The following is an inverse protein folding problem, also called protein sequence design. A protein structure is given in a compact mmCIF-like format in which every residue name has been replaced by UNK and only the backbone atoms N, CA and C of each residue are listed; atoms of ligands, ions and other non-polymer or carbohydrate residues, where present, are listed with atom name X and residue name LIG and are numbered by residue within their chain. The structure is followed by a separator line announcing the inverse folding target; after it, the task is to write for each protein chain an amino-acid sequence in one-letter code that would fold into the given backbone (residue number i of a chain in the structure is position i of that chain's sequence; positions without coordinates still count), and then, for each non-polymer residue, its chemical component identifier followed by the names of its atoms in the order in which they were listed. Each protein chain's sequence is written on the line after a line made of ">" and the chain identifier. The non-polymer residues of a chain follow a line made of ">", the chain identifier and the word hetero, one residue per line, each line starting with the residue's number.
data_IF_031844136385
#
_entry.id   IF_031844136385
#
_cell.length_a   1.000
_cell.length_b   1.000
_cell.length_c   1.000
_cell.angle_alpha   90.00
_cell.angle_beta   90.00
_cell.angle_gamma   90.00
#
_symmetry.space_group_name_H-M   'P 1'
#
loop_
_entity.id
_entity.type
_entity.pdbx_description
1 polymer ?
#
# COMPACT_ATOMS: atom_id res chain seq x y z
N UNK A 1 -11.88 15.08 11.94
CA UNK A 1 -11.93 13.50 11.38
C UNK A 1 -10.83 12.59 12.17
N UNK A 2 -10.93 11.60 12.62
CA UNK A 2 -10.37 10.64 13.68
C UNK A 2 -9.53 9.84 12.05
N UNK A 3 -7.81 10.17 11.99
CA UNK A 3 -7.50 9.76 11.45
C UNK A 3 -6.93 8.57 11.33
N UNK A 4 -6.41 7.78 10.18
CA UNK A 4 -5.58 6.26 10.36
C UNK A 4 -6.33 5.54 9.38
N UNK A 5 -5.75 4.56 8.22
CA UNK A 5 -6.30 3.58 7.81
C UNK A 5 -5.58 2.02 7.75
N UNK A 6 -4.44 2.12 8.41
CA UNK A 6 -3.58 1.13 8.58
C UNK A 6 -3.45 0.51 9.83
N UNK A 7 -4.33 -0.64 10.48
CA UNK A 7 -4.89 -1.13 11.81
C UNK A 7 -4.88 -2.53 11.77
N UNK A 8 -5.33 -3.41 13.09
CA UNK A 8 -5.51 -4.27 13.15
C UNK A 8 -6.29 -4.62 14.61
N UNK A 9 -6.79 -5.12 14.80
CA UNK A 9 -8.29 -5.65 16.25
C UNK A 9 -8.60 -6.54 16.28
N UNK A 10 -9.61 -6.44 17.24
CA UNK A 10 -10.49 -7.54 17.51
C UNK A 10 -12.19 -6.86 17.36
N UNK A 11 -12.84 -8.20 16.70
CA UNK A 11 -14.45 -7.69 16.78
C UNK A 11 -15.09 -7.46 18.13
N UNK A 12 -15.75 -6.74 18.59
CA UNK A 12 -16.10 -6.58 20.19
C UNK A 12 -17.19 -6.27 19.97
N UNK A 13 -18.38 -6.29 18.87
CA UNK A 13 -19.54 -6.07 19.05
C UNK A 13 -20.05 -6.37 17.49
N UNK A 14 -21.02 -6.95 17.06
CA UNK A 14 -21.29 -6.77 15.49
C UNK A 14 -23.02 -6.34 15.67
N UNK A 15 -23.22 -5.37 14.38
CA UNK A 15 -24.67 -5.05 14.11
C UNK A 15 -25.48 -6.23 13.32
N UNK A 16 -26.82 -5.69 13.75
CA UNK A 16 -28.05 -6.44 12.88
C UNK A 16 -27.84 -6.69 11.86
N UNK A 17 -27.55 -7.89 11.10
CA UNK A 17 -27.67 -8.06 9.42
C UNK A 17 -26.11 -9.14 9.11
N UNK A 18 -24.86 -8.40 10.30
CA UNK A 18 -23.70 -8.83 10.30
C UNK A 18 -23.61 -10.53 10.07
N UNK A 19 -22.92 -11.10 8.75
CA UNK A 19 -22.78 -12.71 8.74
C UNK A 19 -21.91 -13.19 8.46
N UNK A 20 -20.77 -12.33 8.06
CA UNK A 20 -19.24 -12.92 8.08
C UNK A 20 -18.51 -13.09 8.99
N UNK A 21 -18.92 -12.37 10.27
CA UNK A 21 -17.78 -12.13 11.34
C UNK A 21 -18.47 -12.25 12.71
N UNK A 22 -17.78 -12.80 13.52
CA UNK A 22 -18.41 -12.88 14.92
C UNK A 22 -17.25 -11.91 16.04
N UNK A 23 -18.12 -11.98 17.32
CA UNK A 23 -17.16 -11.26 18.48
C UNK A 23 -16.23 -12.04 18.45
N UNK A 24 -14.67 -11.83 18.76
CA UNK A 24 -13.58 -12.51 18.89
C UNK A 24 -12.69 -12.28 17.64
N UNK A 25 -13.20 -12.19 16.66
CA UNK A 25 -12.42 -12.49 15.11
C UNK A 25 -11.00 -11.06 15.16
N UNK A 26 -10.40 -11.57 14.39
CA UNK A 26 -9.25 -10.93 14.34
C UNK A 26 -9.15 -10.27 12.92
N UNK A 27 -9.23 -9.23 12.29
CA UNK A 27 -9.33 -8.16 11.74
C UNK A 27 -8.68 -7.38 11.61
N UNK A 28 -8.50 -7.09 9.92
CA UNK A 28 -7.64 -5.96 9.43
C UNK A 28 -8.72 -5.01 8.37
N UNK A 29 -8.52 -3.73 8.23
CA UNK A 29 -9.44 -2.80 7.78
C UNK A 29 -8.95 -2.87 5.98
N UNK A 30 -9.96 -2.51 4.92
CA UNK A 30 -9.67 -2.13 4.00
C UNK A 30 -10.45 -0.72 3.67
N UNK A 31 -9.44 -0.03 3.38
CA UNK A 31 -9.99 1.34 3.04
C UNK A 31 -10.80 1.51 1.54
N UNK A 32 -10.42 0.71 0.73
CA UNK A 32 -11.65 0.92 -0.52
C UNK A 32 -11.99 -0.90 -0.45
N UNK A 33 -13.23 -0.84 0.17
CA UNK A 33 -14.20 -1.88 -0.05
C UNK A 33 -14.70 -2.03 -1.00
N UNK A 34 -15.66 -3.10 -1.52
CA UNK A 34 -16.15 -3.06 -2.57
C UNK A 34 -17.73 -3.45 -2.05
N UNK A 35 -18.50 -2.91 -3.15
CA UNK A 35 -20.18 -2.68 -2.65
C UNK A 35 -20.77 -4.34 -3.26
N UNK A 36 -19.77 -5.09 -4.34
CA UNK A 36 -20.52 -6.15 -4.56
C UNK A 36 -21.41 -5.91 -5.92
N UNK A 37 -22.08 -4.95 -6.10
CA UNK A 37 -23.03 -4.39 -7.07
C UNK A 37 -22.57 -3.67 -8.29
N UNK A 38 -21.76 -2.71 -8.10
CA UNK A 38 -21.29 -1.51 -9.19
C UNK A 38 -20.37 -2.64 -10.34
N UNK A 39 -20.98 -2.39 -11.54
CA UNK A 39 -20.15 -2.63 -12.79
C UNK A 39 -18.11 -2.89 -12.32
N UNK A 40 -17.60 -2.24 -11.83
CA UNK A 40 -16.45 -2.08 -11.23
C UNK A 40 -16.00 -3.20 -10.49
N UNK A 41 -17.01 -3.53 -8.99
CA UNK A 41 -16.69 -4.46 -8.55
C UNK A 41 -17.25 -5.78 -8.78
N UNK A 42 -17.95 -5.84 -10.32
CA UNK A 42 -18.24 -7.31 -10.76
C UNK A 42 -16.79 -7.40 -11.88
N UNK A 43 -16.10 -6.30 -12.05
CA UNK A 43 -15.00 -6.88 -12.77
C UNK A 43 -13.74 -7.49 -12.10
N UNK A 44 -13.42 -8.58 -12.44
CA UNK A 44 -12.61 -9.20 -11.70
C UNK A 44 -11.24 -8.95 -11.54
N UNK A 45 -11.11 -7.63 -12.63
CA UNK A 45 -9.37 -7.11 -12.73
C UNK A 45 -9.36 -5.39 -12.05
N UNK A 46 -10.63 -5.21 -11.64
CA UNK A 46 -10.58 -3.82 -10.73
C UNK A 46 -10.89 -3.97 -9.38
N UNK A 47 -10.60 -2.77 -8.55
CA UNK A 47 -11.08 -2.44 -7.19
C UNK A 47 -11.32 -0.93 -7.18
N UNK A 48 -12.13 -0.60 -8.22
CA UNK A 48 -12.60 1.00 -8.26
C UNK A 48 -14.06 0.80 -7.78
N UNK A 49 -14.75 0.59 -6.43
CA UNK A 49 -15.81 0.71 -6.25
C UNK A 49 -16.15 2.25 -6.30
N UNK A 50 -17.66 2.71 -6.43
CA UNK A 50 -18.08 3.83 -6.98
C UNK A 50 -18.98 4.56 -6.15
N UNK A 51 -19.72 3.70 -5.34
CA UNK A 51 -20.74 3.29 -4.54
C UNK A 51 -19.82 3.84 -3.04
N UNK A 52 -18.81 3.21 -2.33
CA UNK A 52 -18.17 3.60 -0.90
C UNK A 52 -17.68 4.66 -1.25
N UNK A 53 -16.91 5.05 -2.24
CA UNK A 53 -16.18 6.60 -2.85
C UNK A 53 -17.07 7.62 -2.67
N UNK A 54 -18.16 7.75 -2.89
CA UNK A 54 -19.21 8.77 -2.33
C UNK A 54 -19.50 9.05 -0.69
N UNK A 55 -19.65 7.94 -0.10
CA UNK A 55 -19.96 8.02 1.50
C UNK A 55 -18.15 7.97 2.14
N UNK A 56 -17.07 7.47 1.53
CA UNK A 56 -15.89 7.65 2.54
C UNK A 56 -15.26 8.70 1.94
N UNK A 57 -15.54 9.33 0.41
CA UNK A 57 -14.98 10.97 0.27
C UNK A 57 -16.05 12.12 1.27
N UNK A 58 -16.68 11.44 1.73
CA UNK A 58 -17.68 12.76 2.75
C UNK A 58 -17.50 12.41 4.58
N UNK A 59 -16.60 11.59 4.86
CA UNK A 59 -15.98 10.98 6.07
C UNK A 59 -17.47 10.25 6.39
N UNK A 60 -18.04 9.76 6.45
CA UNK A 60 -19.45 8.86 6.59
C UNK A 60 -19.78 7.55 6.16
N UNK A 61 -20.16 6.85 7.01
CA UNK A 61 -20.74 5.39 6.70
C UNK A 61 -21.80 5.81 5.32
N UNK A 62 -21.60 4.30 5.00
CA UNK A 62 -22.67 3.89 3.77
C UNK A 62 -23.84 4.73 4.02
N UNK A 63 -24.57 4.74 5.11
CA UNK A 63 -25.77 5.29 5.57
C UNK A 63 -25.90 6.73 5.18
N UNK A 64 -25.01 7.42 5.24
CA UNK A 64 -24.56 8.86 5.34
C UNK A 64 -24.55 9.28 6.75
N UNK A 65 -24.20 8.59 7.63
CA UNK A 65 -23.89 9.04 8.94
C UNK A 65 -22.40 8.67 9.91
N UNK A 66 -22.26 9.66 10.39
CA UNK A 66 -20.77 9.36 11.62
C UNK A 66 -21.45 8.66 12.93
N UNK A 67 -20.28 7.60 13.29
CA UNK A 67 -20.17 6.98 14.12
C UNK A 67 -19.58 7.63 15.54
N UNK A 68 -18.93 8.66 15.43
CA UNK A 68 -17.87 9.42 16.30
C UNK A 68 -18.63 11.12 16.31
N UNK A 69 -18.59 11.37 17.92
CA UNK A 69 -19.02 12.14 17.54
C UNK A 69 -18.18 13.15 19.13
N UNK A 70 -17.93 14.78 18.96
CA UNK A 70 -17.37 15.40 20.51
C UNK A 70 -18.48 14.93 21.61
N UNK A 71 -18.05 15.29 22.70
CA UNK A 71 -18.65 15.19 24.13
C UNK A 71 -20.24 15.83 24.12
N UNK A 72 -20.09 17.04 23.49
CA UNK A 72 -21.13 17.73 22.94
C UNK A 72 -22.23 17.35 21.87
N UNK A 73 -21.42 16.02 21.29
CA UNK A 73 -22.69 15.57 20.45
C UNK A 73 -22.54 15.78 18.91
N UNK A 74 -21.35 16.99 18.73
CA UNK A 74 -20.55 17.26 17.49
C UNK A 74 -19.99 16.14 16.63
N UNK A 75 -20.36 15.92 15.15
CA UNK A 75 -20.26 15.04 14.54
C UNK A 75 -18.86 15.22 14.22
N UNK A 76 -18.07 13.92 14.54
CA UNK A 76 -16.21 13.64 13.71
C UNK A 76 -16.12 12.95 12.78
N UNK A 77 -15.77 13.08 11.86
CA UNK A 77 -15.92 12.65 10.19
C UNK A 77 -14.83 11.31 10.63
N UNK A 78 -15.43 10.25 9.95
CA UNK A 78 -14.37 9.07 9.69
C UNK A 78 -13.18 9.66 8.66
N UNK A 79 -11.83 8.86 8.31
CA UNK A 79 -10.98 8.99 7.76
C UNK A 79 -11.05 7.58 6.97
N UNK A 80 -11.41 7.70 5.52
CA UNK A 80 -11.48 6.48 4.85
C UNK A 80 -12.26 4.99 5.29
N UNK A 81 -13.42 5.41 5.59
CA UNK A 81 -14.08 4.51 6.66
C UNK A 81 -13.19 3.31 7.87
N UNK A 82 -12.12 4.06 7.81
CA UNK A 82 -11.45 3.21 8.78
C UNK A 82 -11.11 3.70 10.48
N UNK A 83 -10.37 5.06 10.35
CA UNK A 83 -10.35 5.99 11.48
C UNK A 83 -9.50 5.20 12.72
N UNK A 84 -8.74 4.50 12.12
CA UNK A 84 -7.52 3.51 13.06
C UNK A 84 -6.63 4.13 14.00
N UNK A 85 -7.29 5.68 13.88
CA UNK A 85 -6.13 6.08 15.33
C UNK A 85 -7.07 6.75 16.32
N UNK A 86 -7.80 5.58 16.59
CA UNK A 86 -8.61 5.25 17.81
C UNK A 86 -8.59 3.59 18.60
N UNK A 87 -9.01 3.74 19.91
CA UNK A 87 -9.09 2.48 20.62
C UNK A 87 -10.04 1.43 19.95
N UNK A 88 -11.27 2.53 19.35
CA UNK A 88 -12.08 1.63 19.02
C UNK A 88 -13.12 2.32 17.86
N UNK A 89 -13.50 1.76 16.40
CA UNK A 89 -13.90 2.17 15.13
C UNK A 89 -15.38 1.22 15.04
N UNK A 90 -16.14 1.68 14.17
CA UNK A 90 -17.02 1.22 13.30
C UNK A 90 -16.76 1.05 12.44
N UNK A 91 -17.03 -0.18 11.39
CA UNK A 91 -16.76 -0.14 10.28
C UNK A 91 -17.59 -1.01 9.51
N UNK A 92 -17.90 -1.03 8.34
CA UNK A 92 -19.14 -2.15 7.52
C UNK A 92 -18.22 -3.25 7.24
N UNK A 93 -19.10 -3.94 7.59
CA UNK A 93 -18.65 -5.89 7.73
C UNK A 93 -17.60 -5.99 6.35
N UNK A 94 -18.19 -5.67 5.37
CA UNK A 94 -17.68 -5.43 3.89
C UNK A 94 -16.06 -5.03 3.89
N UNK A 95 -15.73 -3.77 4.62
CA UNK A 95 -14.23 -3.29 5.04
C UNK A 95 -13.42 -3.88 5.93
N UNK A 96 -13.82 -5.44 6.72
CA UNK A 96 -13.00 -5.74 7.46
C UNK A 96 -12.97 -7.38 6.62
N UNK A 97 -11.14 -7.72 6.59
CA UNK A 97 -10.66 -8.89 6.45
C UNK A 97 -10.18 -9.88 7.34
N UNK A 98 -10.98 -10.93 7.94
CA UNK A 98 -11.04 -12.34 8.50
C UNK A 98 -9.17 -12.67 8.75
N UNK A 99 -8.59 -12.38 10.06
CA UNK A 99 -7.46 -13.20 9.74
C UNK A 99 -7.24 -14.05 10.67
N UNK A 100 -5.67 -14.65 10.76
CA UNK A 100 -5.34 -15.81 11.88
C UNK A 100 -5.17 -14.83 13.32
N UNK A 101 -6.29 -15.90 14.16
CA UNK A 101 -6.04 -15.10 15.49
C UNK A 101 -4.35 -14.83 16.32
N UNK A 102 -3.93 -15.89 15.68
CA UNK A 102 -1.85 -15.66 15.90
C UNK A 102 -1.11 -14.63 15.62
N UNK A 103 -1.92 -14.09 14.56
CA UNK A 103 -1.05 -13.26 13.70
C UNK A 103 -0.87 -12.17 14.23
N UNK A 104 0.35 -11.70 14.55
CA UNK A 104 0.95 -10.29 15.33
C UNK A 104 0.57 -8.65 14.74
N UNK A 105 -0.72 -8.01 15.50
CA UNK A 105 -0.98 -7.17 14.90
C UNK A 105 -0.14 -5.85 14.67
N UNK A 106 0.86 -6.02 15.06
CA UNK A 106 1.86 -5.11 15.08
C UNK A 106 2.49 -4.94 13.90
N UNK A 107 2.38 -6.22 12.50
CA UNK A 107 3.00 -6.77 11.67
C UNK A 107 1.68 -6.61 10.78
N UNK A 108 0.34 -7.30 10.76
CA UNK A 108 -0.45 -7.39 10.28
C UNK A 108 -1.33 -6.07 9.80
N UNK A 109 -1.31 -4.92 10.42
CA UNK A 109 -1.62 -3.78 10.23
C UNK A 109 -1.36 -3.44 8.79
N UNK A 110 -0.26 -3.48 8.81
CA UNK A 110 0.06 -2.97 7.41
C UNK A 110 -0.25 -3.53 5.85
N UNK A 111 -0.93 -4.57 6.00
CA UNK A 111 -0.89 -5.69 4.89
C UNK A 111 -2.35 -4.67 4.30
N UNK A 112 -3.60 -4.12 5.05
CA UNK A 112 -4.24 -3.54 4.00
C UNK A 112 -4.17 -2.04 3.32
N UNK A 113 -2.50 -1.47 2.99
CA UNK A 113 -2.25 -0.42 2.64
C UNK A 113 -1.04 -0.67 1.74
N UNK A 114 -0.36 -0.48 2.89
CA UNK A 114 1.24 -0.37 2.26
C UNK A 114 1.98 -1.60 1.37
N UNK A 115 1.80 -3.04 2.05
CA UNK A 115 2.13 -3.67 1.89
C UNK A 115 0.93 -4.82 0.10
N UNK A 116 0.20 -4.38 0.37
CA UNK A 116 -0.74 -4.76 -0.86
C UNK A 116 -0.64 -3.25 -2.18
N UNK A 117 -0.05 -2.25 -1.62
CA UNK A 117 0.46 -0.75 -2.55
C UNK A 117 1.45 -1.52 -3.04
N UNK A 118 2.71 -1.86 -2.71
CA UNK A 118 3.73 -1.95 -3.54
C UNK A 118 4.17 -3.96 -4.12
N UNK A 119 3.55 -4.55 -3.13
CA UNK A 119 3.32 -6.12 -3.80
C UNK A 119 2.98 -5.97 -4.97
N UNK A 120 1.74 -5.48 -4.67
CA UNK A 120 0.28 -5.24 -6.27
C UNK A 120 1.01 -4.38 -7.36
N UNK A 121 1.62 -3.43 -7.06
CA UNK A 121 1.95 -2.24 -8.33
C UNK A 121 3.12 -3.60 -8.94
N UNK A 122 4.21 -3.68 -8.36
CA UNK A 122 4.66 -5.18 -9.21
C UNK A 122 4.04 -6.48 -9.85
N UNK A 123 3.25 -7.42 -9.12
CA UNK A 123 2.45 -7.98 -9.62
C UNK A 123 1.30 -8.01 -10.11
N UNK A 124 0.19 -6.89 -10.15
CA UNK A 124 -1.13 -6.78 -10.60
C UNK A 124 -0.81 -5.88 -11.92
N UNK A 125 0.20 -4.69 -11.49
CA UNK A 125 0.24 -3.73 -11.92
C UNK A 125 1.17 -3.52 -13.21
N UNK A 126 2.56 -3.95 -12.90
CA UNK A 126 3.43 -3.51 -13.77
C UNK A 126 3.37 -5.16 -14.36
N UNK A 127 2.78 -6.16 -13.58
CA UNK A 127 3.58 -7.68 -14.40
C UNK A 127 5.00 -7.91 -14.39
N UNK A 128 5.49 -7.63 -13.31
CA UNK A 128 7.01 -8.18 -13.75
C UNK A 128 7.55 -9.41 -13.85
N UNK A 129 8.15 -9.30 -14.68
CA UNK A 129 8.61 -10.99 -15.46
C UNK A 129 10.08 -11.35 -15.20
N UNK A 130 10.05 -12.54 -15.09
CA UNK A 130 10.94 -13.38 -14.06
C UNK A 130 12.37 -12.81 -14.92
N UNK A 131 13.49 -12.91 -14.32
CA UNK A 131 14.74 -12.28 -14.92
C UNK A 131 15.12 -11.05 -15.00
N UNK A 132 13.73 -9.73 -15.04
CA UNK A 132 13.65 -8.55 -14.84
C UNK A 132 14.74 -7.64 -14.52
N UNK A 133 15.70 -6.35 -15.31
CA UNK A 133 15.81 -5.45 -14.21
C UNK A 133 15.00 -4.51 -13.12
N UNK A 134 15.21 -3.84 -12.49
CA UNK A 134 14.02 -3.34 -11.89
C UNK A 134 14.97 -2.07 -10.75
N UNK A 135 14.75 -1.01 -10.80
CA UNK A 135 14.55 0.45 -10.26
C UNK A 135 13.70 0.33 -9.09
N UNK A 136 13.85 0.73 -7.62
CA UNK A 136 13.03 1.28 -6.87
C UNK A 136 13.45 2.69 -5.99
N UNK A 137 12.73 3.49 -6.81
CA UNK A 137 13.03 5.17 -6.09
C UNK A 137 12.42 5.19 -4.72
N UNK A 138 13.20 5.57 -3.59
CA UNK A 138 12.55 5.47 -2.20
C UNK A 138 12.66 4.18 -1.33
N UNK A 139 13.14 3.72 -0.63
CA UNK A 139 12.95 3.11 -0.06
C UNK A 139 12.14 3.21 1.82
N UNK A 140 10.82 3.17 1.53
CA UNK A 140 9.73 3.33 2.51
C UNK A 140 9.19 2.49 3.17
N UNK A 141 8.16 2.30 3.39
CA UNK A 141 7.42 1.38 3.46
C UNK A 141 6.71 0.41 2.23
N UNK A 142 5.98 1.96 1.41
CA UNK A 142 5.77 1.22 -0.09
C UNK A 142 6.73 0.80 -0.64
N UNK A 143 8.08 1.62 -1.18
CA UNK A 143 9.49 1.02 -1.99
C UNK A 143 9.99 -0.51 -1.15
N UNK A 144 10.07 -0.58 0.43
CA UNK A 144 10.47 -2.02 0.74
C UNK A 144 9.47 -2.75 0.40
N UNK A 145 8.38 -2.40 -0.06
CA UNK A 145 7.43 -3.84 -0.37
C UNK A 145 7.29 -4.29 -1.73
N UNK A 146 7.68 -3.09 -2.72
CA UNK A 146 7.98 -3.00 -4.25
C UNK A 146 9.18 -4.17 -4.15
N UNK A 147 10.17 -4.10 -3.71
CA UNK A 147 11.78 -4.98 -3.41
C UNK A 147 10.87 -6.11 -2.75
N UNK A 148 10.02 -6.50 -2.29
CA UNK A 148 9.46 -7.99 -2.08
C UNK A 148 8.92 -8.17 -2.96
N UNK A 149 7.76 -7.15 -4.00
CA UNK A 149 6.96 -7.88 -4.70
C UNK A 149 7.95 -8.13 -5.88
N UNK A 150 9.10 -7.52 -6.18
CA UNK A 150 10.12 -7.64 -7.16
C UNK A 150 11.03 -9.01 -7.15
N UNK A 151 11.34 -9.37 -5.63
CA UNK A 151 11.88 -10.79 -5.00
C UNK A 151 10.57 -11.82 -5.43
N UNK A 152 9.15 -11.89 -5.39
CA UNK A 152 8.72 -12.56 -5.19
C UNK A 152 8.45 -12.80 -6.61
N UNK A 153 8.45 -11.84 -7.72
CA UNK A 153 8.45 -12.06 -9.07
C UNK A 153 9.54 -12.34 -9.81
N UNK A 154 10.28 -12.88 -9.27
CA UNK A 154 11.74 -13.67 -9.82
C UNK A 154 12.27 -12.28 -10.56
N UNK A 155 12.45 -11.23 -10.02
CA UNK A 155 13.26 -10.21 -10.84
C UNK A 155 15.31 -10.70 -10.67
N UNK A 156 15.79 -10.45 -11.13
CA UNK A 156 17.31 -10.80 -10.80
C UNK A 156 18.18 -9.61 -10.56
N UNK A 157 17.83 -8.44 -11.22
CA UNK A 157 18.60 -7.30 -10.46
C UNK A 157 17.66 -5.98 -10.10
N UNK A 158 17.59 -6.07 -8.65
CA UNK A 158 16.84 -4.84 -7.71
C UNK A 158 17.85 -3.80 -7.14
N UNK A 159 18.03 -2.96 -8.03
CA UNK A 159 18.54 -1.46 -7.41
C UNK A 159 17.36 -0.73 -6.98
N UNK A 160 17.63 -0.47 -5.46
CA UNK A 160 17.03 0.57 -4.71
C UNK A 160 17.90 2.03 -4.32
N UNK A 161 17.07 2.81 -4.96
CA UNK A 161 17.57 3.87 -4.24
C UNK A 161 17.44 5.29 -3.58
N UNK A 162 18.02 5.23 -2.72
CA UNK A 162 17.30 6.26 -1.52
C UNK A 162 18.63 7.44 -0.51
N UNK A 163 18.32 8.73 -0.12
CA UNK A 163 19.25 9.18 0.39
C UNK A 163 19.83 8.97 1.48
N UNK A 164 19.07 7.77 2.09
CA UNK A 164 19.52 7.57 3.48
C UNK A 164 19.99 6.23 3.42
N UNK A 165 21.32 5.65 3.79
CA UNK A 165 22.39 4.81 3.79
C UNK A 165 21.61 3.48 4.93
N UNK A 166 21.24 4.24 6.27
CA UNK A 166 20.22 3.16 7.06
C UNK A 166 19.66 2.44 6.40
N UNK A 167 18.86 3.08 5.40
CA UNK A 167 18.08 1.77 4.75
C UNK A 167 18.44 0.60 4.10
N UNK A 168 19.71 0.60 3.30
CA UNK A 168 20.27 -0.29 2.64
C UNK A 168 20.32 -1.78 3.49
N UNK A 169 20.62 -1.89 4.57
CA UNK A 169 20.60 -3.19 5.53
C UNK A 169 19.18 -3.96 5.18
N UNK A 170 18.37 -3.39 5.74
CA UNK A 170 16.77 -3.87 5.68
C UNK A 170 16.14 -4.10 4.20
N UNK A 171 17.08 -3.24 3.40
CA UNK A 171 16.33 -3.23 1.84
C UNK A 171 17.59 -4.74 1.40
N UNK A 172 18.46 -5.12 1.77
CA UNK A 172 18.95 -6.13 0.83
C UNK A 172 18.64 -7.34 1.91
N UNK A 173 18.21 -7.33 3.04
CA UNK A 173 17.07 -8.46 3.71
C UNK A 173 15.56 -8.61 2.76
N UNK A 174 14.99 -7.47 2.67
CA UNK A 174 13.92 -7.80 1.46
C UNK A 174 14.26 -8.13 0.05
N UNK A 175 15.30 -8.52 -0.26
CA UNK A 175 15.75 -8.52 -1.47
C UNK A 175 16.39 -8.10 -2.78
N UNK A 176 16.86 -6.82 -2.39
CA UNK A 176 17.42 -5.75 -2.81
C UNK A 176 18.64 -5.98 -3.16
N UNK A 177 19.13 -5.93 -4.41
CA UNK A 177 20.91 -6.92 -4.68
C UNK A 177 21.58 -5.36 -4.82
N UNK A 178 20.86 -4.17 -4.82
CA UNK A 178 21.77 -3.20 -5.60
C UNK A 178 21.55 -1.51 -4.43
N UNK A 179 22.48 -1.37 -3.68
CA UNK A 179 21.84 0.03 -3.09
C UNK A 179 22.62 1.04 -3.53
N UNK A 180 21.85 2.28 -3.96
CA UNK A 180 22.70 3.70 -4.90
C UNK A 180 21.75 4.69 -4.32
N UNK A 181 22.85 5.59 -2.80
CA UNK A 181 22.32 6.96 -2.50
C UNK A 181 23.16 8.03 -3.94
N UNK A 182 21.81 8.79 -4.22
CA UNK A 182 22.25 9.77 -5.51
C UNK A 182 23.30 10.89 -4.64
N UNK A 183 23.30 10.77 -3.55
CA UNK A 183 24.81 11.82 -3.16
C UNK A 183 25.92 11.65 -3.04
N UNK A 184 25.92 10.20 -3.32
CA UNK A 184 27.63 9.41 -3.41
C UNK A 184 27.75 9.24 -5.01
N UNK A 185 27.11 9.35 -5.64
CA UNK A 185 27.11 9.46 -7.00
C UNK A 185 28.42 10.63 -7.69
N UNK A 186 29.21 10.67 -8.37
CA UNK A 186 29.94 11.11 -9.32
C UNK A 186 29.02 11.19 -10.56
N UNK A 187 28.82 12.79 -11.10
CA UNK A 187 28.14 12.70 -12.02
C UNK A 187 26.43 12.78 -12.53
N UNK A 188 26.11 12.61 -13.24
CA UNK A 188 24.73 12.38 -13.87
C UNK A 188 24.08 10.83 -13.25
N UNK A 189 22.81 11.29 -12.48
CA UNK A 189 22.23 10.10 -12.15
C UNK A 189 21.88 8.81 -12.87
N UNK A 190 21.28 9.46 -13.78
CA UNK A 190 20.28 8.75 -14.64
C UNK A 190 21.41 7.74 -15.68
N UNK A 191 22.78 8.62 -15.79
CA UNK A 191 24.09 7.71 -16.36
C UNK A 191 24.12 6.62 -15.61
N UNK A 192 24.54 6.65 -14.32
CA UNK A 192 25.04 5.93 -13.38
C UNK A 192 24.00 4.69 -13.60
N UNK A 193 22.48 5.04 -12.98
CA UNK A 193 21.59 3.81 -12.97
C UNK A 193 21.74 3.22 -14.30
N UNK A 194 21.63 3.80 -15.65
CA UNK A 194 21.76 3.02 -17.00
C UNK A 194 22.96 2.30 -17.17
N UNK A 195 23.97 2.66 -16.62
CA UNK A 195 25.42 2.29 -16.58
C UNK A 195 25.25 0.87 -16.20
N UNK A 196 24.56 0.97 -14.21
CA UNK A 196 24.32 -0.05 -13.53
C UNK A 196 23.71 -1.64 -14.14
N UNK A 197 22.68 -0.81 -14.79
CA UNK A 197 21.56 -1.92 -15.15
C UNK A 197 21.72 -2.51 -16.60
N UNK A 198 22.94 -1.94 -17.21
CA UNK A 198 23.03 -2.11 -18.91
C UNK A 198 22.56 -2.02 -19.63
N UNK A 199 22.82 -0.83 -19.79
CA UNK A 199 20.87 0.25 -20.94
C UNK A 199 20.05 0.63 -20.45
N UNK A 200 19.59 0.69 -18.96
CA UNK A 200 18.09 0.74 -18.60
C UNK A 200 18.00 -0.21 -17.98
N UNK A 201 16.79 -0.23 -16.76
CA UNK A 201 15.75 -1.35 -16.27
C UNK A 201 14.71 -1.53 -16.92
N UNK A 202 14.55 -2.75 -16.95
CA UNK A 202 12.93 -3.12 -17.52
C UNK A 202 11.68 -2.35 -17.01
N UNK A 203 12.23 -2.11 -15.91
CA UNK A 203 10.85 -1.61 -14.86
C UNK A 203 11.54 -0.28 -13.67
N UNK A 204 10.59 0.93 -13.43
CA UNK A 204 11.29 1.54 -12.56
C UNK A 204 10.02 1.93 -11.70
N UNK A 205 10.25 1.99 -10.34
CA UNK A 205 9.13 2.56 -9.69
C UNK A 205 9.34 3.65 -8.78
N UNK A 206 8.66 4.54 -8.61
CA UNK A 206 8.84 5.87 -7.82
C UNK A 206 7.57 5.74 -6.49
N UNK A 207 8.27 5.72 -4.91
CA UNK A 207 7.84 5.47 -4.26
C UNK A 207 8.33 7.16 -3.12
N UNK A 208 8.39 7.71 -4.06
CA UNK A 208 9.00 8.79 -3.06
C UNK A 208 7.85 10.32 -3.28
N UNK A 209 6.81 9.89 -3.92
CA UNK A 209 6.10 11.41 -4.76
C UNK A 209 6.76 12.56 -5.24
N UNK A 210 8.09 12.62 -5.56
CA UNK A 210 9.07 13.67 -6.12
C UNK A 210 9.41 13.33 -7.42
N UNK A 211 8.57 15.29 -8.36
CA UNK A 211 8.67 15.62 -9.44
C UNK A 211 9.73 15.03 -10.68
N UNK A 212 10.40 14.89 -9.14
CA UNK A 212 12.12 15.50 -10.18
C UNK A 212 12.74 13.62 -10.32
N UNK A 213 12.23 13.00 -9.25
CA UNK A 213 12.63 11.84 -9.35
C UNK A 213 11.46 10.73 -10.12
N UNK A 214 10.60 11.16 -10.47
CA UNK A 214 9.20 10.40 -11.30
C UNK A 214 10.11 10.57 -12.66
N UNK A 215 10.75 12.15 -12.87
CA UNK A 215 11.67 12.00 -14.47
C UNK A 215 12.46 11.48 -14.68
N UNK A 216 13.50 11.25 -13.42
CA UNK A 216 14.76 10.48 -13.16
C UNK A 216 14.48 9.03 -13.36
N UNK A 217 12.99 8.55 -13.11
CA UNK A 217 12.82 6.87 -12.98
C UNK A 217 12.59 6.50 -14.83
N UNK A 218 12.09 7.65 -15.37
CA UNK A 218 11.56 7.65 -16.34
C UNK A 218 12.51 7.17 -17.32
N UNK A 219 13.51 8.08 -17.13
CA UNK A 219 15.03 8.74 -17.78
C UNK A 219 15.97 6.90 -17.51
N UNK A 220 15.60 6.54 -16.44
CA UNK A 220 16.46 5.23 -16.27
C UNK A 220 16.07 3.95 -16.85
N UNK A 221 14.71 3.94 -17.38
CA UNK A 221 14.04 2.92 -17.86
C UNK A 221 14.73 2.49 -19.16
N UNK A 222 14.94 1.55 -20.06
CA UNK A 222 15.43 1.18 -21.12
C UNK A 222 14.50 1.60 -22.10
N UNK A 223 14.34 1.48 -23.57
CA UNK A 223 13.85 1.58 -24.71
C UNK A 223 13.47 0.94 -25.17
N UNK A 224 12.04 0.57 -25.27
CA UNK A 224 11.43 -0.51 -25.40
C UNK A 224 9.86 -0.98 -25.08
#
# INVERSE_FOLDING_TARGET
>A
AILGHEGAGIVIEIGEGVTSLEVGDHVIPLYTPECRECEYCLNPKTNLCQKIRSTQGAGVMPDGTSRFSMMDGTPILHYMGCSTFSNHTVMPEIALAKVRKDAPFDKICYIGCGVTTGIGAVINTAKVEIGSTAIVFGLGGIGLNVVQGLRLAGADQIVGVDLNNSKEALAKEFGMTHFVNPGDVSGDLVEHLVELTGGGADYTFDATGNTGVMRTALEAAHKG
#
